data_IF_521156273245
#
_entry.id   IF_521156273245
#
_cell.length_a   1.000
_cell.length_b   1.000
_cell.length_c   1.000
_cell.angle_alpha   90.00
_cell.angle_beta   90.00
_cell.angle_gamma   90.00
#
_symmetry.space_group_name_H-M   'P 1'
#
loop_
_entity.id
_entity.type
_entity.pdbx_description
1 polymer ?
#
# COMPACT_ATOMS: atom_id res chain seq x y z
N UNK A 1 -17.61 -20.93 -32.57
CA UNK A 1 -16.67 -19.99 -32.38
C UNK A 1 -14.85 -20.53 -32.25
N UNK A 2 -14.02 -18.99 -32.27
CA UNK A 2 -12.75 -19.90 -32.22
C UNK A 2 -12.33 -20.18 -30.57
N UNK A 3 -13.63 -19.71 -29.55
CA UNK A 3 -12.85 -20.62 -28.51
C UNK A 3 -13.52 -21.59 -28.04
N UNK A 4 -14.96 -22.32 -29.13
CA UNK A 4 -15.17 -23.90 -28.79
C UNK A 4 -13.86 -24.59 -29.41
N UNK A 5 -13.30 -24.16 -30.44
CA UNK A 5 -12.27 -24.70 -31.08
C UNK A 5 -10.70 -25.23 -30.11
N UNK A 6 -10.68 -23.81 -29.02
CA UNK A 6 -9.72 -24.39 -27.97
C UNK A 6 -9.80 -25.17 -27.04
N UNK A 7 -11.29 -25.41 -26.71
CA UNK A 7 -11.55 -26.43 -25.55
C UNK A 7 -11.66 -27.78 -25.81
N UNK A 8 -11.40 -27.75 -27.45
CA UNK A 8 -11.22 -29.69 -27.88
C UNK A 8 -9.85 -29.63 -28.66
N UNK A 9 -8.88 -29.04 -28.05
CA UNK A 9 -7.26 -29.38 -28.19
C UNK A 9 -6.99 -30.19 -27.58
N UNK A 10 -5.81 -31.82 -28.04
CA UNK A 10 -5.84 -32.88 -27.24
C UNK A 10 -5.28 -32.60 -25.78
N UNK A 11 -4.34 -31.74 -25.68
CA UNK A 11 -3.52 -31.22 -24.68
C UNK A 11 -4.59 -30.59 -23.91
N UNK A 12 -5.29 -29.75 -23.87
CA UNK A 12 -6.43 -29.28 -23.00
C UNK A 12 -7.21 -30.37 -22.58
N UNK A 13 -7.64 -31.25 -23.83
CA UNK A 13 -8.45 -32.42 -23.47
C UNK A 13 -7.88 -33.36 -22.23
N UNK A 14 -6.72 -33.90 -22.61
CA UNK A 14 -5.57 -35.21 -21.66
C UNK A 14 -5.81 -34.07 -20.16
N UNK A 15 -5.20 -32.95 -20.01
CA UNK A 15 -4.98 -31.78 -18.50
C UNK A 15 -6.69 -31.81 -17.78
N UNK A 16 -7.67 -31.75 -18.53
CA UNK A 16 -9.12 -32.22 -18.14
C UNK A 16 -9.24 -33.39 -17.68
N UNK A 17 -9.06 -34.62 -18.62
CA UNK A 17 -9.37 -36.16 -18.09
C UNK A 17 -8.56 -36.41 -17.27
N UNK A 18 -7.11 -35.92 -16.69
CA UNK A 18 -6.38 -35.96 -15.87
C UNK A 18 -6.82 -35.54 -14.40
N UNK A 19 -6.99 -34.34 -14.22
CA UNK A 19 -7.96 -33.73 -13.24
C UNK A 19 -9.16 -34.19 -13.03
N UNK A 20 -9.94 -34.34 -14.00
CA UNK A 20 -11.10 -35.17 -14.09
C UNK A 20 -11.31 -36.43 -13.05
N UNK A 21 -10.09 -37.50 -13.43
CA UNK A 21 -9.87 -38.83 -12.45
C UNK A 21 -9.62 -38.73 -11.36
N UNK A 22 -8.82 -37.54 -10.97
CA UNK A 22 -7.72 -37.32 -9.34
C UNK A 22 -8.68 -36.87 -8.29
N UNK A 23 -10.21 -35.67 -9.22
CA UNK A 23 -10.46 -34.82 -7.71
C UNK A 23 -12.53 -35.54 -7.85
N UNK A 24 -13.04 -36.39 -8.59
CA UNK A 24 -13.69 -36.51 -8.79
C UNK A 24 -14.92 -35.85 -8.27
N UNK A 25 -14.72 -34.37 -8.41
CA UNK A 25 -15.76 -33.07 -8.50
C UNK A 25 -16.45 -32.60 -9.68
N UNK A 26 -17.64 -33.00 -9.66
CA UNK A 26 -18.54 -33.33 -11.02
C UNK A 26 -18.91 -31.97 -11.62
N UNK A 27 -18.77 -30.65 -10.52
CA UNK A 27 -19.70 -29.49 -10.83
C UNK A 27 -18.30 -28.46 -10.70
N UNK A 28 -17.07 -28.17 -10.89
CA UNK A 28 -16.45 -27.20 -10.99
C UNK A 28 -16.17 -26.61 -12.22
N UNK A 29 -17.35 -25.96 -12.45
CA UNK A 29 -17.71 -25.18 -13.97
C UNK A 29 -16.22 -23.95 -13.77
N UNK A 30 -15.41 -24.28 -13.94
CA UNK A 30 -13.85 -23.11 -14.22
C UNK A 30 -14.39 -21.64 -15.30
N UNK A 31 -15.14 -22.37 -16.47
CA UNK A 31 -15.81 -21.20 -17.45
C UNK A 31 -16.71 -20.83 -17.10
N UNK A 32 -17.05 -21.23 -15.92
CA UNK A 32 -18.80 -20.25 -15.14
C UNK A 32 -17.84 -19.46 -14.24
N UNK A 33 -17.29 -19.56 -13.27
CA UNK A 33 -16.33 -19.45 -12.45
C UNK A 33 -15.75 -17.88 -12.86
N UNK A 34 -15.04 -18.07 -13.91
CA UNK A 34 -14.59 -16.84 -14.83
C UNK A 34 -15.11 -16.01 -15.27
N UNK A 35 -16.21 -16.43 -16.09
CA UNK A 35 -17.01 -15.77 -16.69
C UNK A 35 -17.55 -14.80 -15.79
N UNK A 36 -18.58 -15.44 -14.95
CA UNK A 36 -19.38 -14.28 -13.60
C UNK A 36 -18.39 -13.57 -12.78
N UNK A 37 -17.17 -13.79 -12.45
CA UNK A 37 -16.01 -13.01 -11.59
C UNK A 37 -15.50 -12.16 -12.80
N UNK A 38 -15.24 -12.49 -14.02
CA UNK A 38 -14.78 -11.30 -14.44
C UNK A 38 -15.88 -10.63 -15.57
N UNK A 39 -17.15 -10.85 -15.07
CA UNK A 39 -18.00 -9.64 -15.78
C UNK A 39 -18.70 -8.83 -14.21
N UNK A 40 -18.16 -9.53 -13.54
CA UNK A 40 -18.39 -8.41 -12.22
C UNK A 40 -17.42 -7.62 -11.50
N UNK A 41 -16.04 -8.37 -12.55
CA UNK A 41 -15.11 -7.24 -12.79
C UNK A 41 -14.92 -6.16 -13.35
N UNK A 42 -15.73 -6.57 -14.47
CA UNK A 42 -15.57 -5.70 -15.88
C UNK A 42 -16.83 -5.02 -15.60
N UNK A 43 -17.90 -5.04 -14.60
CA UNK A 43 -18.93 -4.26 -14.18
C UNK A 43 -18.57 -3.55 -13.34
N UNK A 44 -17.83 -3.46 -12.59
CA UNK A 44 -17.14 -2.83 -11.12
C UNK A 44 -16.32 -1.73 -11.71
N UNK A 45 -15.32 -2.45 -12.45
CA UNK A 45 -14.54 -1.48 -13.44
C UNK A 45 -15.41 -0.36 -14.54
N UNK A 46 -16.39 -0.82 -15.55
CA UNK A 46 -16.99 0.13 -15.77
C UNK A 46 -17.92 0.97 -15.01
N UNK A 47 -18.74 0.17 -14.47
CA UNK A 47 -19.49 0.98 -13.08
C UNK A 47 -18.55 2.24 -12.64
N UNK A 48 -17.28 2.13 -12.05
CA UNK A 48 -16.14 2.73 -11.36
C UNK A 48 -15.64 3.96 -12.81
N UNK A 49 -15.98 3.72 -13.93
CA UNK A 49 -15.48 4.55 -14.88
C UNK A 49 -16.52 5.75 -15.48
N UNK A 50 -17.61 5.56 -15.34
CA UNK A 50 -19.10 6.43 -15.08
C UNK A 50 -18.75 7.66 -14.25
N UNK A 51 -18.30 7.04 -12.87
CA UNK A 51 -17.73 8.08 -11.73
C UNK A 51 -16.22 8.60 -11.85
N UNK A 52 -15.60 8.15 -12.88
CA UNK A 52 -14.33 9.02 -13.28
C UNK A 52 -14.85 10.43 -13.37
N UNK A 53 -15.17 10.91 -13.86
CA UNK A 53 -14.82 12.46 -14.20
C UNK A 53 -15.36 13.47 -12.95
N UNK A 54 -16.19 12.70 -12.14
CA UNK A 54 -16.84 13.37 -10.76
C UNK A 54 -15.72 12.82 -9.74
N UNK A 55 -14.69 12.47 -10.10
CA UNK A 55 -13.72 11.76 -9.04
C UNK A 55 -12.53 12.71 -9.69
N UNK A 56 -12.52 13.06 -10.66
CA UNK A 56 -11.19 13.85 -11.30
C UNK A 56 -11.29 15.17 -10.70
N UNK A 57 -12.64 16.28 -10.84
CA UNK A 57 -12.96 17.27 -10.08
C UNK A 57 -12.65 17.42 -8.39
N UNK A 58 -13.50 16.60 -7.60
CA UNK A 58 -12.25 16.02 -5.75
C UNK A 58 -11.31 15.94 -6.38
N UNK A 59 -10.30 15.38 -7.18
CA UNK A 59 -8.90 14.86 -6.68
C UNK A 59 -8.47 16.27 -7.67
N UNK A 60 -8.96 17.30 -8.42
CA UNK A 60 -7.98 18.43 -8.47
C UNK A 60 -8.54 19.31 -7.37
N UNK A 61 -9.41 19.58 -6.79
CA UNK A 61 -9.70 20.42 -5.36
C UNK A 61 -9.24 20.04 -4.53
N UNK A 62 -8.69 18.84 -3.82
CA UNK A 62 -7.83 17.81 -3.05
C UNK A 62 -6.43 18.31 -2.65
N UNK A 63 -6.14 17.91 -3.96
CA UNK A 63 -4.51 18.60 -4.51
C UNK A 63 -4.59 19.87 -4.18
N UNK A 64 -5.23 20.64 -5.14
CA UNK A 64 -5.40 21.94 -4.64
C UNK A 64 -5.39 22.75 -2.90
N UNK A 65 -5.92 21.82 -2.24
CA UNK A 65 -6.01 21.70 -0.53
C UNK A 65 -4.62 21.54 -0.25
N UNK A 66 -4.65 20.46 -0.43
CA UNK A 66 -3.37 19.56 -0.23
C UNK A 66 -2.08 20.81 -0.56
N UNK A 67 -1.87 21.15 -1.54
CA UNK A 67 -1.22 22.34 -1.96
C UNK A 67 -1.00 23.47 -0.44
N UNK A 68 -2.06 23.60 -0.54
CA UNK A 68 -2.63 25.13 -0.21
C UNK A 68 -1.91 25.12 1.49
N UNK A 69 -2.87 23.41 2.15
CA UNK A 69 -2.23 23.28 3.89
C UNK A 69 -0.87 23.05 3.95
N UNK A 70 0.16 21.93 2.71
CA UNK A 70 1.64 21.87 2.62
C UNK A 70 1.75 23.27 2.44
N UNK A 71 1.64 24.40 2.06
CA UNK A 71 2.27 26.03 2.04
C UNK A 71 2.27 26.56 3.83
N UNK A 72 0.94 26.51 4.17
CA UNK A 72 0.75 26.82 5.49
C UNK A 72 1.65 26.43 6.11
N UNK A 73 1.42 25.15 6.17
CA UNK A 73 1.99 23.80 7.39
C UNK A 73 3.81 24.33 7.17
N UNK A 74 4.35 24.01 5.57
CA UNK A 74 5.59 25.15 5.75
C UNK A 74 6.03 25.98 6.66
N UNK A 75 5.08 27.57 6.12
CA UNK A 75 5.18 28.78 6.36
C UNK A 75 5.17 28.55 7.81
N UNK A 76 4.26 28.49 8.41
CA UNK A 76 3.67 28.77 9.54
C UNK A 76 4.04 27.57 10.92
N UNK A 77 4.78 26.46 10.14
CA UNK A 77 4.97 25.67 11.26
C UNK A 77 5.71 25.26 12.26
N UNK A 78 6.89 26.24 12.00
CA UNK A 78 7.84 25.90 13.11
C UNK A 78 7.30 26.93 14.42
N UNK A 79 6.54 28.29 13.96
CA UNK A 79 5.96 28.81 15.16
C UNK A 79 4.49 28.49 15.79
N UNK A 80 3.65 27.49 15.25
CA UNK A 80 2.97 26.26 15.45
C UNK A 80 3.17 25.27 16.40
N UNK A 81 4.54 24.79 16.21
CA UNK A 81 5.19 24.40 17.44
C UNK A 81 5.25 24.83 18.48
N UNK A 82 5.71 25.90 18.08
CA UNK A 82 6.52 26.28 19.10
C UNK A 82 5.18 26.78 20.65
N UNK A 83 4.28 27.62 19.54
CA UNK A 83 2.92 27.73 20.32
C UNK A 83 2.40 26.03 21.23
N UNK A 84 2.39 25.21 20.18
CA UNK A 84 2.08 23.90 20.98
C UNK A 84 3.00 23.88 21.95
N UNK A 85 4.25 24.06 22.37
CA UNK A 85 5.42 23.22 23.05
C UNK A 85 4.66 24.33 24.31
N UNK A 86 4.65 25.84 23.92
CA UNK A 86 4.24 26.37 25.53
C UNK A 86 3.02 26.06 26.04
N UNK A 87 2.39 25.90 25.58
CA UNK A 87 0.25 25.29 25.92
C UNK A 87 1.12 23.83 26.87
N UNK A 88 1.84 23.46 26.18
CA UNK A 88 2.29 21.48 27.09
C UNK A 88 2.58 21.73 28.50
N UNK A 89 1.90 21.31 29.41
CA UNK A 89 2.34 21.34 31.02
C UNK A 89 3.07 20.39 31.03
N UNK A 90 4.31 20.14 30.68
CA UNK A 90 5.32 19.23 30.77
C UNK A 90 7.23 20.33 30.89
N UNK A 91 7.59 19.75 31.83
CA UNK A 91 8.93 19.84 31.95
C UNK A 91 10.00 19.40 29.96
N UNK A 92 10.56 20.61 29.80
CA UNK A 92 11.51 20.63 28.57
C UNK A 92 12.11 19.86 28.29
N UNK A 93 12.50 18.85 28.83
CA UNK A 93 13.04 17.22 29.00
C UNK A 93 11.74 16.68 28.17
N UNK A 94 10.73 16.51 28.32
CA UNK A 94 10.04 15.78 28.11
C UNK A 94 8.97 16.33 26.69
N UNK A 95 9.12 18.02 26.67
CA UNK A 95 8.96 18.79 25.39
C UNK A 95 9.45 18.31 24.45
N UNK A 96 11.01 18.19 24.74
CA UNK A 96 12.23 17.97 23.86
C UNK A 96 12.09 16.58 22.85
N UNK A 97 11.75 15.23 23.86
CA UNK A 97 11.26 14.17 23.67
C UNK A 97 10.05 13.95 23.05
N UNK A 98 9.23 14.86 22.51
CA UNK A 98 7.72 14.24 22.21
C UNK A 98 8.34 15.03 20.68
N UNK A 99 8.92 16.03 20.61
CA UNK A 99 9.20 17.23 19.52
C UNK A 99 10.05 16.18 18.66
N UNK A 100 11.41 15.72 19.23
CA UNK A 100 12.14 14.85 18.52
C UNK A 100 12.05 13.27 18.18
N UNK A 101 10.40 12.67 18.85
CA UNK A 101 9.99 11.39 18.11
C UNK A 101 8.91 11.67 17.02
N UNK A 102 8.18 13.20 16.99
CA UNK A 102 7.85 13.45 15.85
C UNK A 102 8.60 13.97 14.63
N UNK A 103 9.89 14.61 15.09
CA UNK A 103 10.87 14.87 13.52
C UNK A 103 11.08 13.51 13.26
N UNK A 104 11.41 12.20 13.72
CA UNK A 104 11.72 11.11 13.72
C UNK A 104 11.13 10.53 12.70
N UNK A 105 9.40 10.18 13.19
CA UNK A 105 8.57 9.92 12.36
C UNK A 105 8.34 10.26 11.27
N UNK A 106 8.45 11.79 10.81
CA UNK A 106 8.51 12.37 10.20
C UNK A 106 9.24 12.10 9.27
N UNK A 107 10.75 11.87 9.21
CA UNK A 107 11.69 11.81 8.35
C UNK A 107 11.85 10.39 8.62
N UNK A 108 11.30 9.41 9.45
CA UNK A 108 11.74 7.96 8.87
C UNK A 108 10.22 7.97 7.60
N UNK A 109 9.26 8.43 7.82
CA UNK A 109 8.31 8.08 6.39
C UNK A 109 8.60 8.37 5.75
N UNK A 110 9.82 9.65 5.45
CA UNK A 110 9.96 9.97 3.90
C UNK A 110 11.05 9.06 3.66
N UNK A 111 12.48 8.82 4.54
CA UNK A 111 13.38 7.98 3.75
C UNK A 111 12.64 6.70 3.97
N UNK A 112 11.85 6.56 4.09
CA UNK A 112 10.81 4.82 4.58
C UNK A 112 10.86 4.79 2.73
N UNK A 113 9.77 5.71 2.75
CA UNK A 113 9.15 6.14 1.10
C UNK A 113 10.15 6.22 0.11
N UNK A 114 11.35 6.90 0.26
CA UNK A 114 12.43 6.61 -1.10
C UNK A 114 13.44 5.36 -1.02
N UNK A 115 13.26 4.47 -0.05
CA UNK A 115 14.13 3.12 0.30
C UNK A 115 12.85 2.51 -0.46
N UNK A 116 11.55 2.17 -0.19
CA UNK A 116 10.62 1.50 -1.14
C UNK A 116 10.77 1.46 -2.15
N UNK A 117 10.46 2.78 -2.95
CA UNK A 117 10.50 3.29 -4.03
C UNK A 117 11.86 2.42 -5.21
N UNK A 118 12.97 3.08 -3.97
CA UNK A 118 14.47 2.25 -4.34
C UNK A 118 13.99 0.89 -5.17
N UNK A 119 13.49 0.18 -3.97
CA UNK A 119 13.38 -1.25 -3.87
C UNK A 119 12.72 -1.94 -4.86
N UNK A 120 11.30 -1.12 -5.03
CA UNK A 120 10.62 -1.36 -6.18
C UNK A 120 11.01 -1.45 -6.95
N UNK A 121 11.36 0.03 -7.38
CA UNK A 121 12.03 0.14 -8.73
C UNK A 121 13.53 -0.71 -9.41
N UNK A 122 13.68 -1.09 -8.37
CA UNK A 122 15.13 -2.04 -8.82
C UNK A 122 14.36 -3.59 -8.89
N UNK A 123 13.74 -3.83 -8.36
CA UNK A 123 12.78 -5.29 -8.33
C UNK A 123 11.55 -5.30 -9.59
N UNK A 124 11.30 -4.58 -9.56
CA UNK A 124 10.07 -4.26 -10.88
C UNK A 124 11.27 -4.12 -12.20
N UNK A 125 12.01 -3.50 -11.99
CA UNK A 125 13.37 -3.44 -13.29
C UNK A 125 14.11 -4.69 -13.30
N UNK A 126 14.18 -5.41 -12.59
CA UNK A 126 15.03 -6.58 -12.68
C UNK A 126 14.40 -7.82 -13.34
N UNK A 127 12.54 -7.35 -12.90
CA UNK A 127 11.09 -8.35 -13.29
C UNK A 127 11.14 -8.31 -14.44
N UNK A 128 11.62 -7.19 -15.35
CA UNK A 128 10.62 -6.46 -16.39
C UNK A 128 11.94 -6.94 -17.46
N UNK A 129 13.67 -7.07 -16.88
CA UNK A 129 14.36 -7.55 -18.04
C UNK A 129 14.63 -9.18 -17.90
N UNK A 130 13.85 -9.94 -16.81
CA UNK A 130 14.24 -11.08 -16.77
C UNK A 130 13.12 -11.77 -17.79
N UNK A 131 11.96 -10.80 -18.20
CA UNK A 131 10.84 -11.29 -18.74
C UNK A 131 10.43 -10.52 -20.04
N UNK A 132 11.76 -9.87 -20.38
CA UNK A 132 12.22 -9.68 -21.44
C UNK A 132 11.47 -8.29 -22.17
N UNK A 133 11.03 -7.62 -21.00
CA UNK A 133 10.26 -6.08 -21.85
C UNK A 133 11.78 -5.40 -22.55
N UNK A 134 11.04 -4.55 -23.26
CA UNK A 134 11.97 -3.53 -24.21
C UNK A 134 12.51 -2.34 -23.60
N UNK A 135 11.98 -2.35 -22.36
CA UNK A 135 12.34 -0.87 -21.87
C UNK A 135 12.58 -0.89 -19.95
N UNK A 136 13.06 -2.37 -19.59
CA UNK A 136 13.29 -2.39 -18.37
C UNK A 136 13.63 -1.43 -16.78
N UNK A 137 14.13 -0.37 -17.33
CA UNK A 137 14.81 0.60 -16.60
C UNK A 137 13.47 1.80 -16.35
N UNK A 138 13.14 1.68 -17.80
CA UNK A 138 11.54 2.75 -17.39
C UNK A 138 10.72 2.45 -17.32
N UNK A 139 10.46 0.90 -16.73
CA UNK A 139 9.13 0.89 -16.11
C UNK A 139 9.80 -0.01 -14.88
N UNK A 140 10.91 -0.02 -14.57
CA UNK A 140 11.39 -0.08 -13.11
C UNK A 140 11.27 1.73 -12.70
N UNK A 141 11.84 2.49 -13.20
CA UNK A 141 11.95 3.83 -12.87
C UNK A 141 10.62 4.36 -12.58
N UNK A 142 9.52 4.09 -13.38
CA UNK A 142 7.99 4.53 -13.54
C UNK A 142 7.52 3.84 -12.35
N UNK A 143 7.82 2.47 -11.47
CA UNK A 143 7.23 1.75 -10.99
C UNK A 143 7.62 2.69 -9.40
N UNK A 144 8.99 3.22 -9.23
CA UNK A 144 9.81 4.06 -8.33
C UNK A 144 8.97 4.80 -7.70
N UNK A 145 8.70 5.76 -8.80
CA UNK A 145 7.75 7.01 -8.98
C UNK A 145 6.87 6.77 -8.26
N UNK A 146 5.67 5.52 -8.93
CA UNK A 146 4.16 5.36 -8.80
C UNK A 146 4.36 4.81 -7.18
N UNK A 147 5.37 4.47 -6.32
CA UNK A 147 5.28 3.51 -5.31
C UNK A 147 4.60 4.83 -4.28
N UNK A 148 5.13 5.91 -4.50
CA UNK A 148 4.69 7.16 -3.50
C UNK A 148 3.14 7.56 -3.15
N UNK A 149 2.72 6.58 -4.35
CA UNK A 149 1.04 7.33 -4.41
C UNK A 149 0.27 5.95 -3.70
N UNK A 150 -0.16 6.21 -2.56
CA UNK A 150 -0.82 4.54 -1.61
C UNK A 150 -1.85 3.89 -2.41
N UNK A 151 -1.96 3.11 -2.54
CA UNK A 151 -3.25 2.30 -2.73
C UNK A 151 -3.09 1.69 -4.54
N UNK A 152 -2.55 2.75 -5.38
CA UNK A 152 -2.58 2.40 -6.81
C UNK A 152 -1.14 2.25 -7.20
N UNK A 153 0.12 2.71 -6.09
CA UNK A 153 1.68 1.98 -5.89
C UNK A 153 2.18 1.28 -7.33
N UNK A 154 2.84 0.54 -7.20
CA UNK A 154 3.59 -0.40 -8.42
C UNK A 154 2.43 -1.55 -9.19
N UNK A 155 0.86 -1.56 -8.83
CA UNK A 155 0.01 -1.89 -9.70
C UNK A 155 -0.53 -1.33 -10.73
N UNK A 156 0.00 0.00 -10.39
CA UNK A 156 -0.34 0.64 -11.76
C UNK A 156 0.74 0.34 -12.69
N UNK A 157 1.80 -0.19 -12.47
CA UNK A 157 2.66 -0.44 -13.61
C UNK A 157 2.78 -1.30 -14.06
N UNK A 158 2.73 -2.84 -13.10
CA UNK A 158 3.17 -3.85 -13.28
C UNK A 158 1.52 -4.26 -13.82
N UNK A 159 0.56 -4.24 -13.52
CA UNK A 159 -0.89 -4.69 -14.17
C UNK A 159 -0.99 -4.18 -15.47
N UNK A 160 -1.11 -3.48 -16.16
CA UNK A 160 -0.70 -2.94 -17.40
C UNK A 160 -0.06 -3.63 -18.45
N UNK A 161 1.25 -4.27 -17.79
CA UNK A 161 2.63 -4.74 -18.57
C UNK A 161 2.04 -6.95 -18.33
N UNK A 162 1.00 -7.28 -17.02
CA UNK A 162 0.22 -8.27 -17.45
C UNK A 162 -0.84 -8.53 -18.42
N UNK A 163 -1.52 -7.34 -18.40
CA UNK A 163 -2.71 -7.19 -19.98
C UNK A 163 -1.70 -7.27 -21.04
N UNK A 164 -0.47 -6.47 -21.46
CA UNK A 164 -0.25 -6.54 -21.98
C UNK A 164 0.59 -7.98 -22.98
N UNK A 165 1.11 -8.90 -21.79
CA UNK A 165 1.52 -10.52 -21.69
C UNK A 165 0.51 -11.17 -22.13
N UNK A 166 -0.78 -11.06 -21.32
CA UNK A 166 -1.92 -11.71 -21.82
C UNK A 166 -2.41 -11.64 -23.13
N UNK A 167 -2.11 -10.34 -23.75
CA UNK A 167 -2.98 -10.38 -25.05
C UNK A 167 -2.30 -10.54 -25.70
N UNK A 168 -0.58 -10.62 -25.94
CA UNK A 168 0.90 -11.13 -26.72
C UNK A 168 0.18 -12.88 -26.51
N UNK A 169 -0.38 -13.67 -25.60
CA UNK A 169 -0.68 -15.06 -24.99
C UNK A 169 0.79 -15.58 -24.72
N UNK A 170 1.43 -14.61 -24.12
CA UNK A 170 2.50 -15.00 -23.40
C UNK A 170 2.33 -15.57 -21.60
N UNK A 171 1.43 -16.26 -21.61
CA UNK A 171 0.89 -16.93 -20.10
C UNK A 171 1.69 -17.27 -19.17
N UNK A 172 2.94 -17.87 -19.51
CA UNK A 172 3.71 -17.91 -18.61
C UNK A 172 4.76 -16.82 -17.89
N UNK A 173 4.80 -15.92 -18.91
CA UNK A 173 5.42 -14.43 -18.40
C UNK A 173 3.99 -13.72 -17.67
N UNK A 174 3.40 -14.05 -18.28
CA UNK A 174 1.89 -13.12 -17.29
C UNK A 174 1.57 -13.81 -15.89
N UNK A 175 2.10 -15.17 -15.80
CA UNK A 175 1.75 -16.11 -14.09
C UNK A 175 3.28 -15.76 -13.70
N UNK A 176 4.09 -15.22 -13.58
CA UNK A 176 5.28 -14.71 -13.51
C UNK A 176 5.04 -13.95 -13.12
N UNK A 177 4.74 -12.53 -13.78
CA UNK A 177 4.37 -11.31 -13.23
C UNK A 177 3.21 -11.05 -12.15
N UNK A 178 1.92 -11.67 -12.25
CA UNK A 178 1.34 -12.25 -11.58
C UNK A 178 2.11 -12.41 -9.72
N UNK A 179 2.74 -13.39 -10.14
CA UNK A 179 3.42 -14.04 -8.79
C UNK A 179 4.12 -13.10 -8.25
N UNK A 180 5.00 -12.51 -8.97
CA UNK A 180 6.49 -11.84 -8.61
C UNK A 180 5.69 -10.44 -8.11
N UNK A 181 4.44 -9.73 -8.80
CA UNK A 181 3.78 -8.39 -8.52
C UNK A 181 3.33 -8.59 -7.37
N UNK A 182 2.46 -9.48 -7.08
CA UNK A 182 2.42 -9.80 -5.78
C UNK A 182 3.06 -10.31 -4.47
N UNK A 183 3.48 -11.25 -4.66
CA UNK A 183 4.34 -11.99 -3.48
C UNK A 183 5.66 -11.13 -3.33
N UNK A 184 6.36 -10.91 -4.49
CA UNK A 184 7.66 -9.97 -4.08
C UNK A 184 7.44 -8.17 -4.07
N UNK A 185 6.74 -7.59 -4.57
CA UNK A 185 6.65 -6.60 -5.08
C UNK A 185 5.37 -6.06 -3.87
N UNK A 186 4.39 -6.28 -4.08
CA UNK A 186 3.28 -5.79 -2.86
C UNK A 186 3.74 -6.13 -1.40
N UNK A 187 4.68 -7.26 -0.93
CA UNK A 187 5.78 -7.14 0.35
C UNK A 187 6.59 -6.50 0.70
N UNK A 188 6.51 -5.96 -0.30
CA UNK A 188 8.15 -4.46 -0.34
C UNK A 188 7.03 -3.59 0.76
N UNK A 189 6.52 -3.47 0.35
CA UNK A 189 5.37 -2.01 1.14
C UNK A 189 4.49 -2.24 2.31
N UNK A 190 4.10 -3.65 2.04
CA UNK A 190 4.18 -4.27 3.41
C UNK A 190 4.85 -4.70 4.58
N UNK A 191 5.75 -5.02 4.53
CA UNK A 191 7.00 -5.23 5.35
C UNK A 191 7.77 -4.20 5.99
N UNK A 192 8.52 -3.08 4.60
CA UNK A 192 9.96 -2.47 4.62
C UNK A 192 9.19 -0.97 5.48
N UNK A 193 7.78 -0.74 4.54
CA UNK A 193 7.17 1.00 5.63
C UNK A 193 7.30 0.63 7.32
N UNK A 194 6.08 -0.65 7.77
CA UNK A 194 6.28 -1.01 8.97
C UNK A 194 8.15 -0.79 9.85
N UNK A 195 9.25 -1.83 9.28
CA UNK A 195 10.03 -1.55 9.64
C UNK A 195 11.06 -0.60 9.63
N UNK A 196 10.98 0.23 8.61
CA UNK A 196 11.31 1.75 9.12
C UNK A 196 10.71 2.37 9.57
N UNK A 197 9.26 2.45 9.78
CA UNK A 197 8.83 3.58 10.38
C UNK A 197 8.38 2.72 11.96
N UNK A 198 8.61 1.55 12.64
CA UNK A 198 8.45 1.01 13.82
C UNK A 198 9.47 1.98 14.60
N UNK A 199 9.36 2.76 15.05
CA UNK A 199 9.79 3.37 16.90
C UNK A 199 9.48 2.88 17.99
N UNK A 200 10.58 2.55 18.62
CA UNK A 200 10.84 1.82 19.71
C UNK A 200 9.90 1.67 20.89
N UNK A 201 8.54 1.42 20.56
CA UNK A 201 7.67 1.34 21.46
C UNK A 201 7.02 -0.05 22.04
N UNK A 202 7.32 0.00 23.23
CA UNK A 202 6.89 -1.42 23.96
C UNK A 202 5.12 -1.54 23.86
N UNK A 203 4.26 -1.47 22.51
CA UNK A 203 2.92 -1.69 22.89
C UNK A 203 2.46 -3.40 22.89
N UNK A 204 1.59 -3.69 23.80
CA UNK A 204 0.86 -4.88 23.45
C UNK A 204 0.26 -5.15 22.68
N UNK A 205 0.38 -6.27 21.32
CA UNK A 205 0.28 -6.50 20.17
C UNK A 205 -1.12 -6.30 20.00
N UNK A 206 -2.03 -6.13 21.34
CA UNK A 206 -3.74 -6.11 20.57
C UNK A 206 -3.98 -4.69 20.47
N UNK A 207 -3.07 -3.91 21.34
CA UNK A 207 -3.48 -2.31 21.32
C UNK A 207 -3.06 -1.61 19.89
N UNK A 208 -1.56 -2.70 19.39
CA UNK A 208 -2.02 -2.35 18.15
C UNK A 208 -2.72 -2.60 17.06
N UNK A 209 -3.38 -4.25 16.84
CA UNK A 209 -4.52 -4.70 16.06
C UNK A 209 -5.52 -3.45 16.48
N UNK A 210 -6.15 -3.27 17.47
CA UNK A 210 -7.27 -2.18 17.52
C UNK A 210 -7.03 -1.02 17.06
N UNK A 211 -5.24 -0.29 17.20
CA UNK A 211 -5.23 1.04 16.62
C UNK A 211 -5.26 0.70 15.25
N UNK A 212 -4.69 -0.16 14.35
CA UNK A 212 -5.06 -0.35 12.73
C UNK A 212 -6.23 -0.26 12.84
N UNK A 213 -7.15 -1.07 12.88
CA UNK A 213 -8.70 -1.18 12.54
C UNK A 213 -9.32 -0.04 12.99
N UNK A 214 -9.11 0.69 14.17
CA UNK A 214 -9.62 1.90 13.97
C UNK A 214 -9.18 3.24 13.40
N UNK A 215 -7.66 2.67 12.84
CA UNK A 215 -7.17 3.53 12.11
C UNK A 215 -7.70 3.80 10.39
N UNK A 216 -7.87 2.72 10.58
CA UNK A 216 -8.19 2.42 9.10
C UNK A 216 -9.50 2.62 8.48
N UNK A 217 -10.64 2.74 9.87
CA UNK A 217 -11.89 3.41 9.36
C UNK A 217 -12.38 4.71 9.67
N UNK A 218 -11.17 5.60 10.23
CA UNK A 218 -11.43 6.62 10.62
C UNK A 218 -10.37 7.66 9.15
N UNK A 219 -9.07 7.08 9.27
CA UNK A 219 -8.04 7.55 8.43
C UNK A 219 -8.07 6.67 6.98
N UNK A 220 -8.54 5.99 6.53
CA UNK A 220 -8.93 5.14 5.40
C UNK A 220 -7.20 4.17 5.44
N UNK A 221 -6.75 4.07 3.97
CA UNK A 221 -5.32 3.31 3.94
C UNK A 221 -5.11 3.93 4.45
N UNK A 222 -4.26 5.18 4.72
CA UNK A 222 -3.28 5.85 6.14
C UNK A 222 -3.72 5.88 7.01
N UNK A 223 -4.81 5.47 7.34
CA UNK A 223 -4.85 4.99 8.84
C UNK A 223 -4.12 3.76 9.64
N UNK A 224 -3.46 3.07 8.49
CA UNK A 224 -2.86 1.93 9.35
C UNK A 224 -1.66 2.26 9.45
N UNK A 225 -0.98 3.47 9.07
CA UNK A 225 0.39 4.07 9.71
C UNK A 225 -0.22 4.90 11.06
N UNK A 226 -0.98 5.61 10.61
CA UNK A 226 -1.47 7.09 11.65
C UNK A 226 -2.10 6.45 12.63
N UNK A 227 -2.81 5.07 12.98
CA UNK A 227 -3.43 4.29 13.98
C UNK A 227 -2.57 3.84 15.27
N UNK A 228 -1.51 2.80 15.30
CA UNK A 228 -0.58 2.80 16.22
C UNK A 228 0.37 4.38 16.41
N UNK A 229 0.70 5.54 15.59
CA UNK A 229 1.47 6.82 15.71
C UNK A 229 0.44 7.48 17.01
N UNK A 230 -0.48 7.51 16.61
CA UNK A 230 -1.55 8.66 17.59
C UNK A 230 -1.53 7.84 19.06
N UNK A 231 -1.64 6.68 18.91
CA UNK A 231 -2.18 5.45 20.13
C UNK A 231 -0.39 5.77 20.69
N UNK A 232 0.79 5.71 20.02
CA UNK A 232 2.01 5.75 20.67
C UNK A 232 2.32 6.96 21.39
N UNK A 233 1.93 8.18 20.91
CA UNK A 233 1.86 9.82 21.28
C UNK A 233 1.43 9.52 22.37
N UNK A 234 -0.39 8.81 22.34
CA UNK A 234 -1.38 8.68 23.32
C UNK A 234 -0.67 8.24 25.24
N UNK A 235 -0.33 7.05 24.54
CA UNK A 235 0.61 6.49 25.85
C UNK A 235 1.86 6.90 26.51
N UNK A 236 2.51 6.90 25.13
CA UNK A 236 4.01 8.63 25.64
C UNK A 236 3.36 9.54 26.78
N UNK A 237 2.11 10.05 26.51
CA UNK A 237 1.70 11.05 27.12
C UNK A 237 1.38 10.33 28.77
N UNK A 238 0.75 9.56 28.44
CA UNK A 238 -0.20 9.10 29.82
C UNK A 238 1.28 8.34 30.59
N UNK A 239 2.19 8.11 30.37
CA UNK A 239 3.63 7.53 30.91
C UNK A 239 4.27 8.62 30.92
N UNK A 240 4.56 9.91 30.86
CA UNK A 240 4.56 11.50 31.27
C UNK A 240 3.91 11.68 32.66
N UNK A 241 2.23 11.37 32.33
CA UNK A 241 1.56 12.14 33.78
C UNK A 241 1.63 10.93 34.85
N UNK A 242 2.04 9.71 34.32
CA UNK A 242 2.22 8.91 35.64
C UNK A 242 3.85 8.95 35.88
N UNK A 243 5.00 9.29 35.53
CA UNK A 243 6.31 10.04 36.15
C UNK A 243 6.11 11.08 36.99
N UNK A 244 5.26 12.02 36.39
CA UNK A 244 5.16 13.03 37.31
C UNK A 244 4.47 12.94 38.77
N UNK A 245 3.33 12.41 38.75
CA UNK A 245 2.79 11.64 39.91
C UNK A 245 3.47 10.82 40.42
N UNK A 246 4.45 9.87 40.61
CA UNK A 246 5.01 9.43 41.22
C UNK A 246 6.25 9.89 41.90
N UNK A 247 6.71 11.26 40.84
CA UNK A 247 7.63 12.27 41.66
C UNK A 247 6.68 13.09 42.54
N UNK A 248 5.78 13.24 42.83
CA UNK A 248 4.95 14.13 43.75
C UNK A 248 4.91 13.46 45.15
N UNK A 249 4.86 11.82 45.20
CA UNK A 249 4.81 11.33 46.08
C UNK A 249 6.14 10.65 47.22
N UNK A 250 7.24 11.20 46.97
CA UNK A 250 8.90 11.20 47.33
C UNK A 250 9.26 12.66 47.74
#
# INVERSE_FOLDING_TARGET
GKMDDWLNTPTVVWFQDKIRNILNLKDFDISALISTNLSKLGRAVLGNVKTGVANIMSVLINFLFMIFAMFFMLKDGPDFMTRIRDYMPFSDIHKDRLASQMKDMVISTIYGGVVVALVQGLLGGITFFLLGLGSPVLLGTAMGFMSFIPGLGAVSVWGPVLIYFLIKKLYIKALIMVLVGTFVISMVDNILKPIIISGRTRMPTLVIFFSVIGGLKVFGLIGFVLGPLVIAMFISVLEIFRTLEEKKHF
#
